data_IF_438162387262
#
_entry.id   IF_438162387262
#
_cell.length_a   1.000
_cell.length_b   1.000
_cell.length_c   1.000
_cell.angle_alpha   90.00
_cell.angle_beta   90.00
_cell.angle_gamma   90.00
#
_symmetry.space_group_name_H-M   'P 1'
#
loop_
_entity.id
_entity.type
_entity.pdbx_description
1 polymer ?
#
# COMPACT_ATOMS: atom_id res chain seq x y z
N UNK A 1 -58.26 26.14 -20.50
CA UNK A 1 -57.91 27.75 -19.11
C UNK A 1 -56.50 27.62 -19.04
N UNK A 2 -55.79 28.45 -19.85
CA UNK A 2 -54.23 28.89 -19.62
C UNK A 2 -54.02 29.24 -18.10
N UNK A 3 -52.66 28.80 -17.20
CA UNK A 3 -51.88 29.53 -17.07
C UNK A 3 -50.66 29.76 -17.40
N UNK A 4 -49.96 30.61 -18.10
CA UNK A 4 -48.60 31.31 -18.41
C UNK A 4 -48.43 31.42 -16.97
N UNK A 5 -47.07 31.33 -16.23
CA UNK A 5 -46.24 32.09 -15.67
C UNK A 5 -44.49 32.01 -15.81
N UNK A 6 -44.66 33.41 -16.66
CA UNK A 6 -43.07 33.60 -16.93
C UNK A 6 -42.45 33.93 -15.60
N UNK A 7 -41.26 33.48 -15.75
CA UNK A 7 -39.91 33.99 -14.32
C UNK A 7 -38.77 33.59 -15.79
N UNK A 8 -37.96 35.07 -15.51
CA UNK A 8 -37.09 35.28 -16.42
C UNK A 8 -35.52 34.95 -15.09
N UNK A 9 -35.06 33.88 -15.33
CA UNK A 9 -34.19 33.99 -14.63
C UNK A 9 -32.67 34.10 -16.09
N UNK A 10 -32.30 35.27 -15.64
CA UNK A 10 -30.95 35.90 -16.04
C UNK A 10 -30.16 34.98 -15.47
N UNK A 11 -29.34 33.71 -15.83
CA UNK A 11 -27.93 33.59 -15.95
C UNK A 11 -27.54 32.75 -16.74
N UNK A 12 -26.82 33.10 -17.54
CA UNK A 12 -26.43 32.26 -18.94
C UNK A 12 -25.84 30.96 -18.87
N UNK A 13 -26.26 30.01 -18.14
CA UNK A 13 -25.97 28.65 -18.50
C UNK A 13 -26.23 28.34 -19.51
N UNK A 14 -24.79 28.18 -20.74
CA UNK A 14 -24.65 27.29 -21.80
C UNK A 14 -25.08 26.30 -21.52
N UNK A 15 -27.05 25.82 -22.14
CA UNK A 15 -27.16 24.33 -22.30
C UNK A 15 -26.09 23.63 -23.29
N UNK A 16 -25.05 22.55 -23.03
CA UNK A 16 -24.87 21.76 -23.76
C UNK A 16 -25.57 21.01 -23.63
N UNK A 17 -26.21 20.77 -25.10
CA UNK A 17 -26.90 19.19 -24.81
C UNK A 17 -26.42 17.73 -24.17
N UNK A 18 -27.35 17.28 -23.87
CA UNK A 18 -27.21 16.22 -22.94
C UNK A 18 -26.17 15.01 -23.97
N UNK A 19 -26.99 14.99 -25.29
CA UNK A 19 -25.96 14.27 -26.02
C UNK A 19 -24.60 14.52 -26.37
N UNK A 20 -24.34 15.73 -26.72
CA UNK A 20 -22.71 16.17 -26.61
C UNK A 20 -22.09 16.29 -25.39
N UNK A 21 -22.59 15.73 -24.35
CA UNK A 21 -21.98 15.17 -23.16
C UNK A 21 -21.33 13.70 -22.78
N UNK A 22 -22.54 13.34 -23.52
CA UNK A 22 -22.72 11.85 -23.30
C UNK A 22 -21.24 11.46 -24.71
N UNK A 23 -21.37 12.04 -25.69
CA UNK A 23 -20.34 11.68 -26.70
C UNK A 23 -18.72 12.58 -26.24
N UNK A 24 -18.79 13.65 -25.55
CA UNK A 24 -17.11 14.06 -25.20
C UNK A 24 -17.19 13.12 -24.16
N UNK A 25 -17.69 12.85 -23.19
CA UNK A 25 -17.48 11.78 -22.41
C UNK A 25 -17.01 10.44 -22.12
N UNK A 26 -17.33 9.96 -23.77
CA UNK A 26 -17.36 8.61 -23.95
C UNK A 26 -15.77 8.83 -24.61
N UNK A 27 -15.16 9.81 -25.14
CA UNK A 27 -14.05 10.19 -26.32
C UNK A 27 -12.70 10.45 -25.30
N UNK A 28 -13.04 10.79 -23.95
CA UNK A 28 -12.15 10.79 -22.69
C UNK A 28 -11.53 9.44 -21.34
N UNK A 29 -12.66 7.69 -21.96
CA UNK A 29 -11.91 6.53 -21.45
C UNK A 29 -10.92 5.82 -22.76
N UNK A 30 -9.64 5.59 -22.05
CA UNK A 30 -8.13 5.04 -22.81
C UNK A 30 -8.20 6.18 -23.40
N UNK A 31 -8.70 7.38 -23.15
CA UNK A 31 -8.04 8.94 -24.34
C UNK A 31 -6.86 9.56 -23.08
N UNK A 32 -6.31 10.72 -24.11
CA UNK A 32 -5.74 11.61 -23.61
C UNK A 32 -5.82 12.00 -21.45
N UNK A 33 -7.12 11.76 -21.73
CA UNK A 33 -7.58 12.99 -20.34
C UNK A 33 -7.02 11.90 -19.62
N UNK A 34 -7.42 10.55 -19.81
CA UNK A 34 -6.94 9.10 -18.36
C UNK A 34 -5.84 9.10 -18.56
N UNK A 35 -5.20 9.39 -19.55
CA UNK A 35 -3.01 8.72 -19.51
C UNK A 35 -2.91 10.21 -18.44
N UNK A 36 -3.35 11.51 -18.59
CA UNK A 36 -2.93 12.48 -17.86
C UNK A 36 -3.35 12.30 -16.66
N UNK A 37 -4.17 11.84 -16.17
CA UNK A 37 -5.40 11.70 -15.01
C UNK A 37 -4.48 10.50 -14.29
N UNK A 38 -3.71 9.83 -15.03
CA UNK A 38 -2.96 8.14 -14.30
C UNK A 38 -1.49 8.84 -14.11
N UNK A 39 -1.14 9.30 -15.15
CA UNK A 39 0.36 10.46 -14.49
C UNK A 39 0.44 10.84 -12.99
N UNK A 40 -0.73 12.18 -13.29
CA UNK A 40 -1.58 12.79 -12.31
C UNK A 40 -1.52 11.90 -11.09
N UNK A 41 -2.00 10.80 -11.16
CA UNK A 41 -2.02 9.44 -10.02
C UNK A 41 -1.20 8.94 -9.23
N UNK A 42 -0.34 9.14 -10.35
CA UNK A 42 1.12 8.00 -9.75
C UNK A 42 2.04 9.43 -9.28
N UNK A 43 2.05 10.59 -9.58
CA UNK A 43 3.08 11.51 -9.16
C UNK A 43 2.28 11.75 -7.58
N UNK A 44 1.27 11.92 -7.21
CA UNK A 44 0.66 12.50 -6.04
C UNK A 44 0.74 10.97 -5.01
N UNK A 45 0.44 10.02 -5.98
CA UNK A 45 1.07 8.97 -5.02
C UNK A 45 2.53 8.57 -4.73
N UNK A 46 3.22 9.06 -5.39
CA UNK A 46 4.68 8.87 -5.40
C UNK A 46 5.24 9.80 -4.33
N UNK A 47 4.61 11.79 -4.25
CA UNK A 47 4.91 12.58 -3.60
C UNK A 47 4.00 12.19 -1.90
N UNK A 48 2.60 11.82 -1.92
CA UNK A 48 2.19 10.97 -0.72
C UNK A 48 2.49 9.89 -0.10
N UNK A 49 2.98 9.09 -1.04
CA UNK A 49 3.74 7.83 -0.12
C UNK A 49 4.79 8.38 0.74
N UNK A 50 5.61 9.43 0.96
CA UNK A 50 6.45 9.73 1.51
C UNK A 50 6.06 9.65 3.31
N UNK A 51 4.72 9.63 3.37
CA UNK A 51 4.33 9.57 4.72
C UNK A 51 4.56 8.27 5.36
N UNK A 52 4.62 7.11 4.60
CA UNK A 52 5.06 5.59 4.92
C UNK A 52 6.67 5.57 4.97
N UNK A 53 7.57 6.31 4.33
CA UNK A 53 9.20 5.72 4.44
C UNK A 53 9.48 6.69 4.97
N UNK A 54 9.24 8.04 4.82
CA UNK A 54 10.24 9.06 5.60
C UNK A 54 10.28 8.94 7.42
N UNK A 55 9.38 8.34 8.21
CA UNK A 55 9.20 7.88 9.67
C UNK A 55 10.79 7.21 9.80
N UNK A 56 10.96 6.02 8.73
CA UNK A 56 11.50 5.19 8.66
C UNK A 56 13.49 5.18 9.17
N UNK A 57 13.29 6.71 7.75
CA UNK A 57 14.63 7.41 7.97
C UNK A 57 15.24 8.43 9.04
N UNK A 58 14.20 8.64 9.63
CA UNK A 58 14.56 9.88 10.88
C UNK A 58 14.51 9.01 12.24
N UNK A 59 14.33 7.78 12.08
CA UNK A 59 14.46 7.05 13.30
C UNK A 59 15.38 6.94 14.10
N UNK A 60 16.64 6.99 13.62
CA UNK A 60 17.89 6.63 14.43
C UNK A 60 17.82 8.26 14.93
N UNK A 61 17.41 9.34 14.26
CA UNK A 61 17.76 10.70 14.43
C UNK A 61 16.74 11.27 15.91
N UNK A 62 15.41 10.62 15.61
CA UNK A 62 14.38 10.82 16.54
C UNK A 62 14.71 10.03 17.40
N UNK A 63 15.34 9.05 18.04
CA UNK A 63 15.85 7.67 18.90
C UNK A 63 16.86 8.57 19.92
N UNK A 64 17.67 9.44 18.75
CA UNK A 64 18.89 9.57 19.81
C UNK A 64 18.89 10.92 20.28
N UNK A 65 17.61 11.58 19.53
CA UNK A 65 17.52 13.33 20.14
C UNK A 65 16.38 13.23 21.57
N UNK A 66 15.07 12.37 21.45
CA UNK A 66 14.21 12.22 22.58
C UNK A 66 14.79 10.82 23.65
N UNK A 67 16.15 10.24 23.63
CA UNK A 67 17.14 9.65 24.37
C UNK A 67 15.93 7.96 24.34
N UNK A 68 15.67 7.24 23.53
CA UNK A 68 14.51 6.32 23.56
C UNK A 68 15.05 5.21 23.13
N UNK A 69 14.34 4.28 23.66
CA UNK A 69 14.79 2.69 23.20
C UNK A 69 14.11 2.14 22.14
N UNK A 70 14.61 1.67 20.81
CA UNK A 70 14.40 1.07 19.77
C UNK A 70 13.16 1.13 19.62
N UNK A 71 12.56 -0.29 20.51
CA UNK A 71 11.01 0.21 20.34
C UNK A 71 10.34 1.03 19.91
N UNK A 72 10.69 2.09 21.59
CA UNK A 72 9.62 3.03 21.71
C UNK A 72 10.15 3.66 20.40
N UNK A 73 10.96 4.00 19.55
CA UNK A 73 11.13 4.75 18.53
C UNK A 73 10.55 4.27 16.91
N UNK A 74 10.39 2.73 17.40
CA UNK A 74 9.38 2.52 15.92
C UNK A 74 7.81 2.41 16.21
N UNK A 75 7.51 3.33 17.42
CA UNK A 75 5.97 3.36 17.87
C UNK A 75 5.35 4.29 16.62
N UNK A 76 6.17 5.24 16.18
CA UNK A 76 5.84 6.13 15.12
C UNK A 76 5.30 5.74 14.19
N UNK A 77 5.95 4.77 13.35
CA UNK A 77 6.14 3.98 11.68
C UNK A 77 4.72 2.69 12.42
N UNK A 78 4.60 2.43 13.38
CA UNK A 78 3.66 1.44 13.50
C UNK A 78 1.84 2.11 14.01
N UNK A 79 2.01 3.52 14.37
CA UNK A 79 0.86 4.18 14.45
C UNK A 79 0.63 4.75 13.16
N UNK A 80 1.36 4.72 12.04
CA UNK A 80 1.34 5.68 11.35
C UNK A 80 0.51 4.49 10.18
N UNK A 81 0.78 3.03 10.18
CA UNK A 81 0.36 2.13 9.60
C UNK A 81 -1.23 1.68 9.96
N UNK A 82 -1.21 1.86 11.30
CA UNK A 82 -2.78 1.95 11.93
C UNK A 82 -3.49 2.80 11.54
N UNK A 83 -2.68 4.41 11.66
CA UNK A 83 -3.74 5.40 10.83
C UNK A 83 -4.28 5.27 9.41
N UNK A 84 -2.82 4.86 8.80
CA UNK A 84 -3.04 4.69 7.46
C UNK A 84 -4.37 3.49 6.99
N UNK A 85 -4.14 2.58 7.96
CA UNK A 85 -5.49 1.86 7.99
C UNK A 85 -6.89 1.83 8.00
N UNK A 86 -6.82 2.88 9.49
CA UNK A 86 -8.33 3.77 9.67
C UNK A 86 -8.91 4.65 8.95
N UNK A 87 -7.65 5.54 8.42
CA UNK A 87 -7.59 6.87 7.87
C UNK A 87 -8.44 6.06 5.90
N UNK A 88 -7.45 4.79 5.38
CA UNK A 88 -8.02 4.53 3.94
C UNK A 88 -10.08 4.32 4.49
N UNK A 89 -10.45 3.53 5.08
CA UNK A 89 -11.34 3.46 5.33
C UNK A 89 -12.54 4.95 5.08
N UNK A 90 -12.28 5.65 6.07
CA UNK A 90 -12.95 7.04 6.15
C UNK A 90 -12.86 8.02 4.99
N UNK A 91 -11.55 8.58 4.21
CA UNK A 91 -11.30 8.80 3.50
C UNK A 91 -12.20 8.39 1.91
N UNK A 92 -11.97 6.88 1.81
CA UNK A 92 -12.72 5.87 1.40
C UNK A 92 -13.76 6.48 0.66
N UNK A 93 -15.14 6.05 2.30
CA UNK A 93 -16.24 6.68 2.21
C UNK A 93 -16.71 8.03 1.75
N UNK A 94 -15.61 9.20 2.17
CA UNK A 94 -15.72 10.52 2.25
C UNK A 94 -15.84 10.93 0.39
N UNK A 95 -14.44 9.82 -0.40
CA UNK A 95 -14.50 9.76 -1.74
C UNK A 95 -15.89 9.59 -2.84
N UNK A 96 -16.18 8.53 -2.26
CA UNK A 96 -17.34 8.14 -2.49
C UNK A 96 -18.53 8.91 -2.58
N UNK A 97 -18.44 10.13 -1.24
CA UNK A 97 -19.57 11.11 -1.49
C UNK A 97 -19.32 12.23 -2.16
N UNK A 98 -17.83 12.92 -1.70
CA UNK A 98 -17.80 14.05 -2.47
C UNK A 98 -16.57 13.98 -3.72
N UNK A 99 -16.47 13.22 -4.20
CA UNK A 99 -15.12 12.78 -5.49
C UNK A 99 -14.35 12.66 -4.62
N UNK A 100 -13.23 12.39 -5.73
CA UNK A 100 -11.65 12.86 -5.29
C UNK A 100 -10.99 13.99 -4.98
N UNK A 101 -11.83 14.46 -5.46
CA UNK A 101 -11.16 16.08 -5.68
C UNK A 101 -10.82 16.56 -4.14
N UNK A 102 -11.92 16.82 -3.26
CA UNK A 102 -11.86 17.25 -2.30
C UNK A 102 -10.64 16.70 -0.77
N UNK A 103 -10.96 14.85 -0.90
CA UNK A 103 -10.49 14.00 0.06
C UNK A 103 -8.97 14.56 0.07
N UNK A 104 -8.18 14.36 -1.82
CA UNK A 104 -7.06 14.69 -2.30
C UNK A 104 -6.30 15.99 -1.68
N UNK A 105 -7.14 16.87 -1.87
CA UNK A 105 -6.58 18.54 -1.64
C UNK A 105 -6.71 18.63 0.37
N UNK A 106 -7.56 18.14 1.06
CA UNK A 106 -7.45 18.01 2.10
C UNK A 106 -6.16 16.78 2.74
N UNK A 107 -6.04 15.92 1.90
CA UNK A 107 -4.63 15.43 1.93
C UNK A 107 -3.29 15.95 2.26
N UNK A 108 -3.53 16.49 0.79
CA UNK A 108 -2.47 17.60 0.36
C UNK A 108 -1.91 18.38 2.01
N UNK A 109 -3.21 19.46 1.89
CA UNK A 109 -3.04 20.34 3.37
C UNK A 109 -2.34 19.66 4.88
N UNK A 110 -3.14 18.23 5.22
CA UNK A 110 -2.91 17.54 6.15
C UNK A 110 -1.94 16.95 6.19
N UNK A 111 -0.89 16.14 5.18
CA UNK A 111 0.08 15.82 5.00
C UNK A 111 1.00 16.87 5.11
N UNK A 112 1.42 17.72 4.55
CA UNK A 112 2.10 18.92 4.56
C UNK A 112 2.46 19.33 6.06
N UNK A 113 0.83 19.75 6.80
CA UNK A 113 0.86 20.45 7.82
C UNK A 113 1.30 19.19 9.06
N UNK A 114 0.79 18.04 8.97
CA UNK A 114 1.75 16.84 9.62
C UNK A 114 2.97 16.68 9.81
N UNK A 115 3.94 16.88 8.52
CA UNK A 115 5.26 17.41 8.18
C UNK A 115 5.92 18.12 9.37
N UNK A 116 5.34 19.33 9.00
CA UNK A 116 5.70 20.31 9.76
C UNK A 116 5.14 20.77 11.29
N UNK A 117 4.22 20.07 11.81
CA UNK A 117 4.05 19.43 13.04
C UNK A 117 5.27 18.12 13.61
N UNK A 118 5.23 17.24 12.98
CA UNK A 118 6.18 16.39 12.74
C UNK A 118 8.04 16.80 13.00
N UNK A 119 8.25 17.98 12.58
CA UNK A 119 9.45 18.89 12.46
C UNK A 119 9.42 19.65 14.24
N UNK A 120 7.92 20.04 14.52
CA UNK A 120 8.12 21.04 15.59
C UNK A 120 7.88 20.17 17.03
N UNK A 121 7.49 19.14 17.19
CA UNK A 121 7.32 17.88 17.48
C UNK A 121 8.45 18.15 19.66
N UNK A 122 7.82 18.32 20.64
CA UNK A 122 9.12 18.13 21.30
C UNK A 122 9.32 16.92 21.92
N UNK A 123 8.46 16.19 22.01
CA UNK A 123 8.66 14.96 22.78
C UNK A 123 8.14 13.54 21.61
N UNK A 124 8.22 12.47 21.91
CA UNK A 124 8.29 11.17 21.08
C UNK A 124 6.35 11.18 20.45
N UNK A 125 5.70 11.39 21.79
CA UNK A 125 4.26 11.25 21.53
C UNK A 125 3.64 12.08 20.57
N UNK A 126 4.32 13.69 20.47
CA UNK A 126 3.31 14.33 19.88
C UNK A 126 4.33 14.34 18.05
N UNK A 127 5.48 13.69 18.37
CA UNK A 127 5.81 13.20 17.14
C UNK A 127 4.91 12.05 15.99
N UNK A 128 4.89 10.39 17.47
CA UNK A 128 3.76 10.02 16.84
C UNK A 128 2.47 10.01 16.21
N UNK A 129 2.33 11.50 17.66
CA UNK A 129 0.27 11.34 16.60
C UNK A 129 0.25 12.68 15.71
N UNK A 130 1.51 13.11 15.17
CA UNK A 130 1.23 13.89 13.76
C UNK A 130 1.35 13.10 12.61
N UNK A 131 2.39 11.83 13.31
CA UNK A 131 2.64 10.50 11.77
C UNK A 131 1.40 10.01 12.05
N UNK A 132 0.86 9.99 12.71
CA UNK A 132 -0.38 8.61 12.76
C UNK A 132 -1.30 9.27 12.58
N UNK A 133 -2.24 10.63 13.02
CA UNK A 133 -3.39 11.56 12.30
C UNK A 133 -3.11 11.85 11.45
N UNK A 134 -2.10 13.13 11.13
CA UNK A 134 -2.28 14.09 9.66
C UNK A 134 -1.23 13.27 9.12
N UNK A 135 -0.30 12.55 8.56
CA UNK A 135 0.37 12.40 7.94
C UNK A 135 -0.39 10.84 7.58
N UNK A 136 -0.50 10.07 8.18
CA UNK A 136 -1.10 8.50 7.88
C UNK A 136 -2.54 8.50 7.76
N UNK A 137 -2.85 9.24 8.71
CA UNK A 137 -4.83 8.55 8.51
C UNK A 137 -5.41 9.78 7.64
N UNK A 138 -4.93 11.17 7.72
CA UNK A 138 -5.46 12.14 6.73
C UNK A 138 -4.86 12.67 5.54
N UNK A 139 -3.49 12.52 5.79
CA UNK A 139 -2.43 13.07 5.12
C UNK A 139 -2.21 11.84 3.56
N UNK A 140 -1.61 10.65 4.01
CA UNK A 140 -1.47 9.68 2.82
C UNK A 140 -2.79 8.61 2.79
N UNK A 141 -3.86 8.44 3.55
CA UNK A 141 -4.75 7.57 3.15
C UNK A 141 -5.79 7.97 1.75
N UNK A 142 -5.95 9.10 1.67
CA UNK A 142 -7.02 9.69 0.13
C UNK A 142 -6.18 9.56 -1.43
N UNK A 143 -4.35 9.28 -0.75
CA UNK A 143 -3.89 9.68 -1.94
C UNK A 143 -2.93 8.01 -2.73
N UNK A 144 -3.84 6.98 -2.44
CA UNK A 144 -3.99 6.02 -2.72
C UNK A 144 -4.86 4.88 -3.07
N UNK A 145 -5.80 4.66 -1.87
CA UNK A 145 -7.21 3.75 -2.63
C UNK A 145 -7.90 4.43 -3.23
N UNK A 146 -8.21 5.42 -3.10
CA UNK A 146 -9.43 6.69 -3.36
C UNK A 146 -8.80 6.67 -5.16
N UNK A 147 -7.10 7.41 -5.31
CA UNK A 147 -7.09 7.28 -6.41
C UNK A 147 -6.80 6.51 -7.13
N UNK A 148 -6.65 5.13 -6.71
CA UNK A 148 -7.09 4.06 -7.70
C UNK A 148 -8.22 3.46 -8.31
N UNK A 149 -9.01 3.95 -7.20
CA UNK A 149 -10.54 3.88 -7.30
C UNK A 149 -11.04 4.99 -8.83
N UNK A 150 -10.49 5.90 -8.32
CA UNK A 150 -11.05 7.45 -9.98
C UNK A 150 -10.01 6.89 -10.86
N UNK A 151 -9.14 6.47 -11.30
CA UNK A 151 -8.30 5.98 -12.21
C UNK A 151 -9.04 4.72 -13.19
N UNK A 152 -9.91 3.57 -11.86
CA UNK A 152 -10.60 2.56 -12.32
C UNK A 152 -11.92 3.16 -13.59
N UNK A 153 -12.01 4.15 -13.14
CA UNK A 153 -13.15 5.08 -13.77
C UNK A 153 -12.89 5.49 -15.15
N UNK A 154 -11.56 5.74 -15.77
CA UNK A 154 -10.96 6.55 -16.43
C UNK A 154 -10.29 5.57 -17.95
N UNK A 155 -10.60 4.31 -17.32
CA UNK A 155 -9.76 3.03 -18.37
C UNK A 155 -11.23 2.35 -18.30
N UNK A 156 -11.02 1.47 -19.56
CA UNK A 156 -12.08 0.18 -20.16
C UNK A 156 -10.88 -0.83 -20.49
N UNK A 157 -10.09 -0.55 -21.61
CA UNK A 157 -9.47 -1.04 -22.05
C UNK A 157 -7.94 -2.01 -21.30
N UNK A 158 -7.71 -0.59 -20.73
CA UNK A 158 -6.63 -0.54 -20.44
C UNK A 158 -6.40 -0.33 -18.82
N UNK A 159 -7.70 -0.61 -17.96
CA UNK A 159 -7.93 -0.82 -16.36
C UNK A 159 -6.75 -1.50 -15.58
N UNK A 160 -6.67 -2.75 -15.72
CA UNK A 160 -5.57 -3.24 -15.13
C UNK A 160 -4.06 -2.59 -14.92
N UNK A 161 -3.83 -2.56 -16.27
CA UNK A 161 -2.39 -1.69 -16.13
C UNK A 161 -2.35 -0.35 -15.24
N UNK A 162 -3.41 0.51 -15.57
CA UNK A 162 -3.57 1.81 -15.22
C UNK A 162 -3.65 1.64 -13.69
N UNK A 163 -4.02 0.56 -13.33
CA UNK A 163 -4.76 0.18 -11.49
C UNK A 163 -2.99 -0.38 -11.20
N UNK A 164 -2.58 -1.17 -11.54
CA UNK A 164 -1.09 -1.41 -11.73
C UNK A 164 0.09 -0.42 -11.99
N UNK A 165 -0.33 0.24 -12.73
CA UNK A 165 0.38 1.84 -12.55
C UNK A 165 0.66 2.96 -11.42
N UNK A 166 -0.39 3.04 -11.17
CA UNK A 166 -1.40 4.04 -9.83
C UNK A 166 -0.71 2.92 -8.70
N UNK A 167 -0.96 1.45 -8.48
CA UNK A 167 -0.05 0.91 -7.32
C UNK A 167 1.20 1.15 -7.11
N UNK A 168 2.36 1.26 -8.03
CA UNK A 168 3.29 1.60 -8.04
C UNK A 168 4.07 2.68 -7.25
N UNK A 169 3.27 4.12 -7.34
CA UNK A 169 3.46 5.20 -6.48
C UNK A 169 3.87 5.26 -5.41
N UNK A 170 3.56 4.08 -4.35
CA UNK A 170 4.42 3.84 -3.29
C UNK A 170 5.47 3.31 -3.02
N UNK A 171 5.69 2.60 -4.27
CA UNK A 171 7.47 2.02 -4.29
C UNK A 171 8.15 2.83 -4.63
N UNK A 172 7.83 3.43 -5.80
CA UNK A 172 8.14 4.92 -6.19
C UNK A 172 8.65 5.87 -4.96
N UNK A 173 7.46 6.14 -4.30
CA UNK A 173 7.94 6.48 -3.40
C UNK A 173 9.05 6.50 -1.85
N UNK A 174 8.95 4.84 -2.02
CA UNK A 174 9.97 4.19 -1.42
C UNK A 174 11.44 4.25 -1.49
N UNK A 175 11.15 4.60 -3.13
CA UNK A 175 12.71 4.20 -3.68
C UNK A 175 13.28 5.48 -3.60
N UNK A 176 12.42 6.54 -3.61
CA UNK A 176 12.68 8.07 -4.12
C UNK A 176 13.05 8.83 -3.09
N UNK A 177 11.99 8.60 -1.65
CA UNK A 177 12.31 9.90 -0.82
C UNK A 177 13.53 9.56 0.27
N UNK A 178 13.90 8.43 0.65
CA UNK A 178 14.90 7.85 1.18
C UNK A 178 16.13 8.45 1.27
N UNK A 179 16.47 8.06 0.08
CA UNK A 179 18.16 9.13 -0.33
C UNK A 179 17.70 10.46 -0.33
N UNK A 180 16.67 11.43 -0.67
CA UNK A 180 16.23 12.75 -0.83
C UNK A 180 16.75 13.33 0.47
N UNK A 181 15.53 12.60 1.36
CA UNK A 181 15.29 12.66 3.11
C UNK A 181 16.50 13.10 3.66
N UNK A 182 17.74 11.82 3.64
CA UNK A 182 19.13 11.44 4.16
C UNK A 182 19.73 12.71 3.73
N UNK A 183 19.92 13.00 2.27
CA UNK A 183 20.15 14.04 1.89
C UNK A 183 20.52 15.50 2.59
N UNK A 184 19.00 16.16 2.58
CA UNK A 184 18.86 17.44 3.52
C UNK A 184 18.91 17.24 5.05
N UNK A 185 18.95 16.07 5.66
CA UNK A 185 19.43 16.00 7.22
C UNK A 185 20.19 16.09 7.49
N UNK A 186 21.46 15.60 6.34
CA UNK A 186 22.53 15.69 6.83
C UNK A 186 23.20 16.99 6.93
N UNK A 187 22.53 17.93 6.01
CA UNK A 187 23.19 19.54 6.10
C UNK A 187 22.52 20.11 6.71
N UNK A 188 21.19 19.87 7.38
CA UNK A 188 19.84 20.57 8.21
C UNK A 188 19.25 20.08 9.22
N UNK A 189 19.68 19.14 9.21
CA UNK A 189 19.19 17.88 10.50
C UNK A 189 17.35 17.59 10.35
N UNK A 190 17.34 16.51 11.16
CA UNK A 190 16.17 15.71 10.77
C UNK A 190 14.71 16.74 10.76
N UNK A 191 14.76 17.84 12.06
CA UNK A 191 13.24 18.69 12.00
C UNK A 191 13.02 19.75 11.06
N UNK A 192 14.57 20.26 10.05
CA UNK A 192 14.02 21.52 9.44
C UNK A 192 13.98 20.57 8.28
N UNK A 193 14.12 19.43 7.66
CA UNK A 193 14.14 18.78 6.84
C UNK A 193 12.39 18.24 6.70
N UNK A 194 12.41 17.79 7.54
CA UNK A 194 10.82 17.46 7.84
C UNK A 194 9.57 18.61 7.15
N UNK A 195 9.93 20.13 8.16
CA UNK A 195 9.54 21.21 7.96
C UNK A 195 9.39 21.66 6.41
N UNK A 196 10.57 21.45 6.14
CA UNK A 196 10.65 21.41 4.37
C UNK A 196 10.16 20.94 3.71
N UNK A 197 10.13 19.38 3.81
CA UNK A 197 9.38 18.47 3.14
C UNK A 197 7.86 18.72 3.29
N UNK A 198 7.31 19.29 4.34
CA UNK A 198 5.76 20.00 4.58
C UNK A 198 5.48 20.81 3.61
N UNK A 199 6.48 21.74 3.42
CA UNK A 199 5.74 22.87 2.41
C UNK A 199 6.20 22.62 1.54
N UNK A 200 6.98 21.72 0.96
CA UNK A 200 7.20 21.33 -0.25
C UNK A 200 6.18 20.79 -0.72
N UNK A 201 5.53 19.60 -0.11
CA UNK A 201 4.52 18.64 -0.59
C UNK A 201 3.16 19.33 -1.27
N UNK A 202 3.04 20.15 0.30
CA UNK A 202 1.65 21.40 -0.42
C UNK A 202 1.88 22.79 -1.61
N UNK A 203 2.88 23.07 -1.61
CA UNK A 203 3.20 23.54 -3.13
C UNK A 203 2.98 22.47 -4.15
N UNK A 204 3.54 21.51 -4.11
CA UNK A 204 3.72 20.88 -5.27
C UNK A 204 2.10 20.25 -5.61
N UNK A 205 1.54 19.48 -4.36
CA UNK A 205 0.51 18.16 -4.55
C UNK A 205 -0.82 19.20 -4.48
N UNK A 206 -1.10 20.55 -3.82
CA UNK A 206 -2.21 21.35 -4.30
C UNK A 206 -2.48 21.52 -5.64
N UNK A 207 -1.43 22.48 -6.61
CA UNK A 207 -1.65 22.38 -8.18
C UNK A 207 -1.86 21.36 -8.54
N UNK A 208 -1.10 19.79 -7.99
CA UNK A 208 -1.89 18.62 -9.32
C UNK A 208 -2.63 17.91 -8.69
N UNK A 209 -3.56 18.74 -7.32
CA UNK A 209 -5.33 18.15 -7.05
C UNK A 209 -6.30 18.54 -7.67
N UNK A 210 -5.44 19.68 -8.82
CA UNK A 210 -6.58 20.65 -9.41
C UNK A 210 -7.09 20.06 -10.82
N UNK A 211 -5.70 18.71 -10.97
CA UNK A 211 -6.06 17.47 -11.75
C UNK A 211 -7.40 16.70 -11.98
N UNK A 212 -7.72 16.47 -10.37
CA UNK A 212 -8.50 15.89 -10.33
C UNK A 212 -9.74 15.95 -9.36
N UNK A 213 -10.55 17.80 -10.42
CA UNK A 213 -11.70 18.81 -9.88
C UNK A 213 -12.76 18.17 -10.93
N UNK A 214 -12.29 17.70 -12.29
CA UNK A 214 -12.83 16.58 -13.19
C UNK A 214 -13.44 15.51 -12.87
N UNK A 215 -14.95 15.24 -13.06
CA UNK A 215 -15.18 13.86 -12.19
C UNK A 215 -15.13 13.06 -13.25
N UNK A 216 -15.12 11.98 -12.60
CA UNK A 216 -15.08 10.57 -13.60
C UNK A 216 -16.14 10.54 -14.40
N UNK A 217 -15.97 9.84 -15.35
CA UNK A 217 -17.13 9.84 -16.62
C UNK A 217 -17.89 8.41 -15.84
N UNK A 218 -19.09 9.02 -16.09
CA UNK A 218 -20.32 8.12 -15.64
C UNK A 218 -20.27 6.87 -17.14
N UNK A 219 -20.01 5.84 -16.20
CA UNK A 219 -19.50 4.26 -16.81
C UNK A 219 -20.99 3.95 -16.14
N UNK A 220 -21.95 3.17 -17.01
CA UNK A 220 -23.03 2.35 -16.70
C UNK A 220 -21.99 1.29 -15.31
N UNK A 221 -22.11 1.17 -14.85
CA UNK A 221 -22.36 0.65 -13.58
C UNK A 221 -20.96 -0.81 -14.09
N UNK A 222 -19.49 -0.66 -14.20
CA UNK A 222 -18.68 -1.81 -14.60
C UNK A 222 -19.27 -3.15 -14.18
N UNK A 223 -19.63 -3.82 -15.12
CA UNK A 223 -19.76 -5.06 -14.53
C UNK A 223 -18.80 -5.85 -14.48
N UNK A 224 -18.69 -6.05 -12.41
CA UNK A 224 -18.25 -5.58 -11.60
C UNK A 224 -17.04 -6.22 -11.62
N UNK A 225 -15.30 -5.94 -11.69
CA UNK A 225 -14.36 -6.64 -12.51
C UNK A 225 -14.76 -8.04 -12.25
N UNK A 226 -15.36 -8.91 -13.26
CA UNK A 226 -15.42 -10.05 -13.38
C UNK A 226 -14.74 -10.69 -14.66
N UNK A 227 -13.21 -9.74 -14.62
CA UNK A 227 -12.24 -10.47 -15.26
C UNK A 227 -11.75 -11.84 -13.95
N UNK A 228 -12.57 -12.29 -13.17
CA UNK A 228 -12.27 -13.32 -12.68
C UNK A 228 -12.23 -14.90 -14.09
N UNK A 229 -11.20 -15.15 -13.72
CA UNK A 229 -11.47 -16.79 -14.62
C UNK A 229 -11.30 -17.41 -13.72
N UNK A 230 -13.36 -18.01 -14.07
CA UNK A 230 -13.94 -18.47 -13.12
C UNK A 230 -13.66 -19.77 -13.73
N UNK A 231 -12.39 -20.62 -12.73
CA UNK A 231 -12.55 -22.08 -12.99
C UNK A 231 -13.90 -22.98 -12.63
N UNK A 232 -14.59 -23.26 -13.73
CA UNK A 232 -16.46 -23.97 -13.54
C UNK A 232 -16.54 -24.95 -12.35
N UNK A 233 -15.92 -25.52 -11.95
CA UNK A 233 -15.42 -26.52 -10.62
C UNK A 233 -15.10 -26.09 -9.39
N UNK A 234 -15.08 -24.45 -8.99
CA UNK A 234 -14.80 -24.06 -7.96
C UNK A 234 -15.95 -24.38 -6.85
N UNK A 235 -16.46 -24.59 -4.99
CA UNK A 235 -17.44 -24.42 -4.55
C UNK A 235 -17.22 -23.35 -4.17
N UNK A 236 -17.77 -22.02 -4.30
CA UNK A 236 -17.36 -20.43 -4.11
C UNK A 236 -18.01 -20.76 -2.55
N UNK A 237 -18.90 -21.44 -1.81
CA UNK A 237 -19.80 -21.48 -1.12
C UNK A 237 -18.43 -21.78 0.33
N UNK A 238 -17.84 -22.75 0.27
CA UNK A 238 -16.58 -23.46 0.62
C UNK A 238 -15.61 -23.44 0.94
N UNK A 239 -14.99 -21.98 0.45
CA UNK A 239 -13.62 -21.66 0.00
C UNK A 239 -12.47 -22.48 0.66
N UNK A 240 -11.51 -23.53 0.07
CA UNK A 240 -11.05 -25.05 1.04
C UNK A 240 -11.26 -25.54 1.35
N UNK A 241 -12.50 -25.65 1.00
CA UNK A 241 -13.60 -26.77 1.91
C UNK A 241 -13.84 -26.50 3.17
N UNK A 242 -13.57 -25.13 3.62
CA UNK A 242 -14.13 -24.42 4.97
C UNK A 242 -14.83 -23.62 4.91
N UNK A 243 -15.57 -23.10 5.91
CA UNK A 243 -16.40 -21.89 6.11
C UNK A 243 -15.65 -20.87 5.83
N UNK A 244 -16.54 -19.67 5.56
CA UNK A 244 -15.65 -18.44 4.47
C UNK A 244 -15.39 -17.94 5.64
N UNK A 245 -15.94 -17.99 6.55
CA UNK A 245 -15.16 -16.73 7.80
C UNK A 245 -13.83 -17.54 8.38
N UNK A 246 -14.11 -18.69 8.21
CA UNK A 246 -12.34 -19.46 8.76
C UNK A 246 -11.87 -19.73 7.40
N UNK A 247 -11.73 -19.45 6.05
CA UNK A 247 -11.16 -19.03 5.34
C UNK A 247 -10.18 -17.76 5.13
N UNK A 248 -10.99 -16.94 5.56
CA UNK A 248 -11.20 -15.62 5.83
C UNK A 248 -10.01 -15.25 6.67
N UNK A 249 -10.30 -15.82 7.84
CA UNK A 249 -9.48 -15.77 9.18
C UNK A 249 -7.97 -16.22 9.17
N UNK A 250 -8.00 -17.53 7.97
CA UNK A 250 -6.31 -17.81 8.06
C UNK A 250 -6.14 -16.62 6.85
N UNK A 251 -6.44 -16.53 5.60
CA UNK A 251 -5.56 -15.50 5.34
C UNK A 251 -5.53 -14.27 5.82
N UNK A 252 -6.39 -13.60 6.40
CA UNK A 252 -6.45 -12.21 6.98
C UNK A 252 -5.12 -12.79 7.83
N UNK A 253 -5.38 -14.12 8.81
CA UNK A 253 -3.82 -14.17 9.31
C UNK A 253 -2.45 -14.64 8.68
N UNK A 254 -2.15 -14.95 7.78
CA UNK A 254 -1.36 -15.31 7.17
C UNK A 254 -0.65 -14.02 5.99
N UNK A 255 -1.96 -12.85 6.40
CA UNK A 255 -1.34 -11.51 5.60
C UNK A 255 -0.69 -11.03 6.84
N UNK A 256 -0.97 -10.52 8.29
CA UNK A 256 -0.45 -10.71 9.13
C UNK A 256 0.91 -11.06 9.35
N UNK A 257 1.22 -12.20 9.39
CA UNK A 257 2.60 -13.07 10.10
C UNK A 257 3.28 -12.77 8.26
N UNK A 258 3.16 -12.81 7.33
CA UNK A 258 4.20 -12.43 6.05
C UNK A 258 4.34 -10.99 6.28
N UNK A 259 3.68 -10.15 6.79
CA UNK A 259 3.86 -8.58 7.29
C UNK A 259 5.04 -8.11 8.17
N UNK A 260 4.50 -8.96 9.01
CA UNK A 260 5.70 -8.95 10.32
C UNK A 260 6.93 -9.54 10.06
N UNK A 261 7.07 -10.31 8.89
CA UNK A 261 8.38 -10.69 8.67
C UNK A 261 9.00 -9.74 7.55
N UNK A 262 8.00 -9.31 6.50
CA UNK A 262 8.28 -8.35 5.83
C UNK A 262 8.96 -7.02 6.34
N UNK A 263 8.42 -6.38 7.33
CA UNK A 263 8.73 -5.15 8.44
C UNK A 263 10.00 -4.97 8.73
N UNK A 264 10.73 -6.23 9.25
CA UNK A 264 12.19 -5.94 9.86
C UNK A 264 12.97 -5.50 8.87
N UNK A 265 13.16 -6.05 7.44
CA UNK A 265 14.04 -5.02 6.77
C UNK A 265 13.67 -3.54 6.49
N UNK A 266 12.28 -3.87 5.87
CA UNK A 266 11.73 -2.88 5.49
C UNK A 266 11.82 -0.73 6.70
N UNK A 267 11.56 -1.48 7.66
CA UNK A 267 11.67 -0.37 9.14
C UNK A 267 13.09 -0.70 9.34
N UNK A 268 13.82 -1.46 9.72
CA UNK A 268 14.89 -1.25 10.47
C UNK A 268 16.09 -1.50 9.56
N UNK A 269 16.71 -1.39 8.33
CA UNK A 269 17.49 -1.67 7.85
C UNK A 269 18.58 -0.55 7.73
N UNK A 270 17.47 1.00 8.09
CA UNK A 270 18.54 2.28 7.77
C UNK A 270 18.78 2.06 9.08
N UNK A 271 18.28 1.79 10.23
CA UNK A 271 18.99 2.36 11.90
C UNK A 271 19.74 0.69 12.01
N UNK A 272 19.59 -0.49 11.65
CA UNK A 272 20.74 -1.38 10.83
C UNK A 272 21.73 -1.05 10.59
N UNK A 273 21.79 -0.92 9.61
CA UNK A 273 23.16 -0.28 8.88
C UNK A 273 24.15 0.90 9.45
N UNK A 274 23.18 1.68 10.55
CA UNK A 274 23.64 2.48 11.03
C UNK A 274 25.10 2.18 12.37
N UNK A 275 23.86 1.31 13.20
CA UNK A 275 24.56 0.38 13.99
C UNK A 275 25.36 -0.63 13.85
N UNK A 276 25.77 -1.17 12.49
CA UNK A 276 26.82 -1.83 11.97
C UNK A 276 27.72 -0.82 11.76
N UNK A 277 27.88 0.49 11.76
CA UNK A 277 28.98 1.50 11.82
C UNK A 277 29.09 2.25 9.66
N UNK A 278 27.79 1.52 8.81
CA UNK A 278 27.78 2.24 7.40
C UNK A 278 27.12 3.50 7.50
N UNK A 279 26.28 3.42 8.66
CA UNK A 279 25.81 4.55 8.55
C UNK A 279 24.40 5.25 7.93
N UNK A 280 23.36 5.83 8.43
CA UNK A 280 22.29 6.28 8.00
C UNK A 280 22.21 6.64 6.29
N UNK A 281 23.11 7.23 5.70
CA UNK A 281 23.17 7.26 4.36
C UNK A 281 22.67 5.85 3.53
N UNK A 282 23.84 4.59 4.06
CA UNK A 282 24.05 3.49 3.23
C UNK A 282 22.55 2.74 3.85
N UNK A 283 21.91 2.53 4.75
CA UNK A 283 20.71 1.86 4.91
C UNK A 283 19.79 2.57 3.84
N UNK A 284 19.37 4.07 4.12
CA UNK A 284 18.17 5.04 2.98
C UNK A 284 18.88 4.26 1.65
N UNK A 285 19.92 4.00 1.38
CA UNK A 285 20.18 3.78 -0.33
C UNK A 285 19.80 2.31 -0.21
N UNK A 286 19.87 1.20 0.56
CA UNK A 286 19.49 -0.05 0.87
C UNK A 286 17.79 -0.14 0.68
N UNK A 287 17.11 1.00 1.60
CA UNK A 287 15.70 0.95 1.79
C UNK A 287 15.43 1.56 0.10
N UNK A 288 16.16 2.18 -0.55
CA UNK A 288 15.44 2.67 -1.91
C UNK A 288 15.81 1.75 -3.13
N UNK A 289 16.89 0.77 -2.78
CA UNK A 289 17.40 -0.12 -3.60
C UNK A 289 16.34 -1.17 -3.72
N UNK A 290 15.83 -2.05 -2.26
CA UNK A 290 14.80 -2.73 -1.90
C UNK A 290 13.48 -2.00 -2.34
N UNK A 291 13.00 -0.86 -2.32
CA UNK A 291 11.63 -0.59 -3.11
C UNK A 291 11.61 -0.85 -4.91
N UNK A 292 12.65 -0.23 -5.10
CA UNK A 292 12.92 -0.37 -6.47
C UNK A 292 13.05 -1.54 -7.29
N UNK A 293 13.58 -2.25 -6.74
CA UNK A 293 13.24 -3.83 -7.32
C UNK A 293 12.22 -4.31 -6.90
N UNK A 294 11.38 -4.01 -5.67
CA UNK A 294 10.15 -4.13 -5.57
C UNK A 294 8.95 -4.20 -6.18
N UNK A 295 9.13 -2.78 -7.21
CA UNK A 295 8.49 -2.20 -8.68
C UNK A 295 8.65 -3.53 -9.78
N UNK A 296 9.40 -3.89 -9.80
CA UNK A 296 10.04 -5.02 -10.91
C UNK A 296 9.25 -6.25 -10.31
N UNK A 297 9.71 -6.84 -8.99
CA UNK A 297 8.84 -7.66 -8.27
C UNK A 297 7.04 -7.60 -8.07
N UNK A 298 6.42 -6.54 -8.23
CA UNK A 298 5.56 -6.53 -8.47
C UNK A 298 4.44 -6.50 -9.87
N UNK A 299 5.45 -5.95 -10.74
CA UNK A 299 5.15 -6.21 -12.28
C UNK A 299 4.97 -7.85 -12.30
N UNK A 300 6.38 -8.25 -12.16
CA UNK A 300 6.59 -9.72 -12.37
C UNK A 300 5.57 -10.55 -12.01
N UNK A 301 5.63 -10.38 -10.32
CA UNK A 301 4.03 -10.90 -9.94
C UNK A 301 2.91 -11.06 -10.20
N UNK A 302 2.38 -10.02 -11.15
CA UNK A 302 1.26 -9.55 -11.65
C UNK A 302 0.66 -10.50 -12.80
N UNK A 303 1.94 -11.00 -13.59
CA UNK A 303 2.06 -11.42 -14.83
C UNK A 303 2.23 -13.15 -14.75
N UNK A 304 2.76 -13.22 -13.41
CA UNK A 304 3.32 -14.89 -13.12
C UNK A 304 1.41 -14.98 -12.03
N UNK A 305 1.05 -14.56 -11.28
CA UNK A 305 -0.04 -14.67 -10.54
C UNK A 305 -1.45 -14.98 -11.73
N UNK A 306 -1.64 -14.48 -13.00
CA UNK A 306 -2.40 -14.43 -14.08
C UNK A 306 -2.41 -16.11 -14.59
N UNK A 307 -0.87 -16.67 -14.26
CA UNK A 307 -0.78 -17.68 -15.23
C UNK A 307 -1.02 -19.24 -14.27
N UNK A 308 -0.69 -18.62 -12.67
CA UNK A 308 -0.53 -20.17 -11.81
C UNK A 308 -1.27 -20.17 -10.52
N UNK A 309 -2.09 -18.23 -10.50
CA UNK A 309 -3.26 -17.89 -9.72
C UNK A 309 -2.31 -17.62 -8.54
N UNK A 310 -3.32 -16.76 -7.72
CA UNK A 310 -2.37 -15.72 -6.37
C UNK A 310 -2.39 -16.66 -5.27
N UNK A 311 -2.75 -18.18 -5.15
CA UNK A 311 -2.42 -18.83 -3.73
C UNK A 311 -0.82 -18.99 -3.94
N UNK A 312 -0.41 -20.09 -5.17
CA UNK A 312 1.09 -20.27 -5.94
C UNK A 312 2.09 -19.33 -5.92
N UNK A 313 1.38 -18.17 -6.67
CA UNK A 313 2.17 -16.94 -6.53
C UNK A 313 2.01 -16.45 -4.79
N UNK A 314 1.23 -16.31 -4.08
CA UNK A 314 1.97 -16.41 -2.83
C UNK A 314 2.81 -16.81 -1.93
N UNK A 315 2.88 -18.37 -2.22
CA UNK A 315 3.79 -19.33 -1.67
C UNK A 315 5.10 -19.39 -2.20
N UNK A 316 5.08 -19.24 -3.54
CA UNK A 316 6.85 -18.62 -4.17
C UNK A 316 7.65 -17.62 -3.61
N UNK A 317 6.46 -16.16 -3.88
CA UNK A 317 7.07 -15.11 -3.00
C UNK A 317 7.62 -15.09 -1.03
N UNK A 318 6.32 -15.71 -0.39
CA UNK A 318 6.75 -16.16 0.46
C UNK A 318 8.14 -16.99 0.88
N UNK A 319 8.61 -18.17 0.26
CA UNK A 319 9.18 -19.08 0.05
C UNK A 319 10.86 -18.55 0.00
N UNK A 320 10.57 -17.39 -1.27
CA UNK A 320 12.11 -16.25 -1.38
C UNK A 320 11.96 -15.44 -0.55
N UNK A 321 11.31 -14.79 0.39
CA UNK A 321 11.47 -14.05 0.88
C UNK A 321 12.03 -14.54 2.51
N UNK A 322 11.47 -15.82 2.90
CA UNK A 322 12.18 -16.55 3.42
C UNK A 322 13.70 -16.35 3.42
N UNK A 323 13.74 -17.03 1.87
CA UNK A 323 15.37 -16.94 1.78
C UNK A 323 15.63 -15.52 2.19
N UNK A 324 15.68 -14.81 1.78
CA UNK A 324 16.00 -13.19 1.42
C UNK A 324 16.47 -12.84 3.20
N UNK A 325 15.58 -13.17 4.18
CA UNK A 325 15.68 -12.80 5.23
C UNK A 325 16.55 -13.97 6.32
N UNK A 326 16.68 -15.03 6.00
CA UNK A 326 18.15 -16.39 6.04
C UNK A 326 18.91 -15.82 5.83
N UNK A 327 19.42 -14.86 4.67
CA UNK A 327 20.85 -13.96 3.55
C UNK A 327 21.01 -13.06 4.88
N UNK A 328 20.18 -12.04 5.42
CA UNK A 328 20.26 -11.29 5.71
C UNK A 328 20.57 -11.65 7.32
N UNK A 329 20.94 -12.71 8.03
CA UNK A 329 21.48 -13.50 9.57
C UNK A 329 23.20 -14.07 9.16
N UNK A 330 23.13 -14.57 7.66
CA UNK A 330 24.33 -15.19 7.71
C UNK A 330 25.41 -13.77 6.84
N UNK A 331 24.77 -12.78 5.90
CA UNK A 331 25.65 -11.80 5.95
C UNK A 331 25.24 -10.53 6.24
N UNK A 332 26.52 -10.02 7.14
CA UNK A 332 26.62 -8.61 7.31
C UNK A 332 27.58 -7.45 6.46
N UNK A 333 28.36 -8.20 5.77
CA UNK A 333 28.96 -6.87 4.46
C UNK A 333 28.50 -6.09 4.13
N UNK A 334 28.84 -4.92 3.92
CA UNK A 334 27.93 -3.76 3.22
C UNK A 334 27.65 -4.18 1.88
N UNK A 335 29.03 -4.64 0.68
CA UNK A 335 28.27 -5.11 -0.53
C UNK A 335 27.29 -5.90 -0.50
N UNK A 336 27.46 -7.17 0.62
CA UNK A 336 26.36 -8.34 0.96
C UNK A 336 24.83 -7.69 1.12
N UNK A 337 24.67 -6.90 2.16
CA UNK A 337 23.19 -5.84 2.39
C UNK A 337 22.83 -5.20 1.54
N UNK A 338 23.45 -4.88 0.55
CA UNK A 338 23.13 -4.38 -0.84
C UNK A 338 22.54 -4.92 -1.79
N UNK A 339 22.87 -6.89 -1.98
CA UNK A 339 22.88 -7.65 -2.70
C UNK A 339 21.34 -8.26 -1.94
N UNK A 340 21.44 -8.47 -0.69
CA UNK A 340 20.76 -8.88 0.12
C UNK A 340 19.39 -7.91 -0.08
N UNK A 341 19.20 -6.61 0.16
CA UNK A 341 18.51 -6.02 0.32
C UNK A 341 17.38 -5.97 -1.22
N UNK A 342 18.45 -6.00 -2.41
CA UNK A 342 18.02 -5.69 -3.48
C UNK A 342 16.90 -7.49 -4.02
N UNK A 343 17.49 -8.28 -3.31
CA UNK A 343 17.12 -9.44 -3.43
C UNK A 343 15.32 -9.53 -3.03
N UNK A 344 15.61 -9.69 -1.80
CA UNK A 344 14.28 -9.27 -1.04
C UNK A 344 13.34 -8.32 -1.39
N UNK A 345 13.48 -7.11 -2.09
CA UNK A 345 12.67 -6.53 -2.94
C UNK A 345 12.16 -7.13 -4.04
N UNK A 346 13.04 -7.73 -4.88
CA UNK A 346 12.54 -8.72 -6.13
C UNK A 346 11.47 -9.59 -5.41
N UNK A 347 11.68 -10.44 -4.66
CA UNK A 347 11.05 -11.51 -3.92
C UNK A 347 9.35 -11.10 -3.05
N UNK A 348 9.40 -9.87 -2.39
CA UNK A 348 8.52 -9.91 -2.08
C UNK A 348 7.55 -8.82 -2.07
N UNK A 349 7.63 -8.08 -3.54
CA UNK A 349 6.37 -7.13 -3.87
C UNK A 349 5.75 -7.70 -4.51
N UNK A 350 5.48 -9.01 -4.90
CA UNK A 350 3.85 -9.53 -5.41
C UNK A 350 2.97 -10.20 -4.28
N UNK A 351 3.86 -10.30 -2.90
CA UNK A 351 2.93 -10.89 -1.90
C UNK A 351 2.10 -10.45 -1.29
N UNK A 352 2.03 -9.13 -1.08
CA UNK A 352 0.36 -8.83 -0.30
C UNK A 352 -0.10 -8.55 -1.65
N UNK A 353 -0.31 -7.87 -3.35
CA UNK A 353 -1.28 -8.12 -3.75
C UNK A 353 -1.78 -9.79 -4.10
N UNK A 354 -1.53 -11.30 -4.27
CA UNK A 354 -1.72 -11.76 -4.22
C UNK A 354 -2.60 -12.42 -3.28
N UNK A 355 -2.91 -11.89 -1.90
CA UNK A 355 -4.20 -11.81 -0.79
C UNK A 355 -5.26 -11.52 -1.55
N UNK A 356 -5.54 -10.11 -2.45
CA UNK A 356 -6.67 -9.71 -2.73
C UNK A 356 -6.90 -10.64 -3.86
N UNK A 357 -5.64 -11.09 -4.94
CA UNK A 357 -6.07 -12.16 -6.25
C UNK A 357 -6.64 -13.39 -5.23
N UNK A 358 -6.21 -13.94 -4.06
CA UNK A 358 -7.04 -15.20 -3.34
C UNK A 358 -8.14 -14.92 -3.29
N UNK A 359 -8.97 -13.57 -2.32
CA UNK A 359 -9.95 -13.32 -2.36
C UNK A 359 -10.96 -13.86 -3.32
N UNK A 360 -10.43 -12.76 -4.38
CA UNK A 360 -11.23 -12.64 -5.50
C UNK A 360 -11.13 -14.01 -6.34
N UNK A 361 -10.01 -15.09 -5.94
CA UNK A 361 -10.11 -16.31 -6.73
C UNK A 361 -11.53 -17.34 -6.02
N UNK A 362 -11.83 -17.34 -5.41
CA UNK A 362 -11.83 -18.19 -3.60
C UNK A 362 -13.32 -17.88 -3.04
N UNK A 363 -13.77 -16.53 -3.25
CA UNK A 363 -14.80 -15.66 -3.11
C UNK A 363 -15.70 -15.71 -3.75
N UNK A 364 -17.39 -15.62 -3.28
CA UNK A 364 -18.33 -14.96 -4.02
C UNK A 364 -18.22 -13.38 -4.76
N UNK A 365 -18.03 -13.20 -5.75
CA UNK A 365 -17.52 -11.51 -6.10
C UNK A 365 -18.55 -10.54 -5.34
N UNK A 366 -19.69 -10.99 -5.24
CA UNK A 366 -20.57 -9.65 -4.12
C UNK A 366 -19.56 -9.80 -2.59
N UNK A 367 -18.83 -10.21 -1.81
CA UNK A 367 -18.71 -10.40 -0.69
C UNK A 367 -17.50 -9.80 -1.34
N UNK A 368 -16.41 -10.36 -2.25
CA UNK A 368 -15.16 -9.79 -2.27
C UNK A 368 -14.63 -8.60 -2.15
N UNK A 369 -15.31 -7.20 -2.75
CA UNK A 369 -14.54 -6.05 -2.23
C UNK A 369 -14.17 -6.14 -0.51
N UNK A 370 -15.30 -6.43 0.50
CA UNK A 370 -15.23 -6.73 1.96
C UNK A 370 -13.97 -7.65 2.70
N UNK A 371 -14.07 -8.46 1.48
CA UNK A 371 -13.14 -9.55 2.11
C UNK A 371 -11.86 -9.26 1.84
N UNK A 372 -11.32 -8.66 0.31
CA UNK A 372 -10.17 -8.10 0.57
C UNK A 372 -9.85 -6.77 0.76
N UNK A 373 -10.42 -6.21 1.45
CA UNK A 373 -10.85 -4.48 2.70
C UNK A 373 -9.85 -5.43 3.65
N UNK A 374 -10.41 -6.44 4.30
CA UNK A 374 -10.11 -7.24 5.46
C UNK A 374 -8.76 -7.30 5.40
N UNK A 375 -8.50 -8.57 4.31
CA UNK A 375 -7.27 -9.01 4.10
C UNK A 375 -5.95 -8.15 3.78
N UNK A 376 -6.09 -6.92 3.51
CA UNK A 376 -5.37 -5.98 2.96
C UNK A 376 -5.06 -5.29 4.25
N UNK A 377 -5.98 -5.22 5.32
CA UNK A 377 -6.36 -4.59 7.03
C UNK A 377 -5.38 -5.06 7.50
N UNK A 378 -5.03 -6.46 7.12
CA UNK A 378 -4.66 -6.92 8.24
C UNK A 378 -2.69 -7.23 7.34
N UNK A 379 -2.56 -7.10 6.76
CA UNK A 379 -1.64 -7.11 6.38
C UNK A 379 -1.06 -5.71 6.55
N UNK A 380 -1.76 -4.75 6.75
CA UNK A 380 -0.99 -3.38 7.66
C UNK A 380 -0.89 -3.43 8.61
N UNK A 381 -1.85 -3.69 9.67
CA UNK A 381 -1.31 -4.29 11.17
C UNK A 381 -0.39 -5.09 11.44
N UNK A 382 0.09 -6.28 10.37
CA UNK A 382 1.28 -7.03 10.55
C UNK A 382 2.58 -6.17 10.04
N UNK A 383 2.50 -5.01 9.18
CA UNK A 383 3.60 -3.91 9.37
C UNK A 383 3.42 -3.04 10.84
N UNK A 384 2.57 -3.27 11.22
CA UNK A 384 2.74 -1.93 12.59
C UNK A 384 3.06 -3.36 13.99
N UNK A 385 2.53 -4.29 13.85
CA UNK A 385 3.10 -4.94 15.07
C UNK A 385 4.62 -5.87 14.82
N UNK A 386 4.93 -5.43 13.43
CA UNK A 386 6.67 -6.09 13.18
C UNK A 386 7.02 -5.17 13.01
N UNK A 387 7.08 -3.97 12.65
CA UNK A 387 7.92 -2.47 12.76
C UNK A 387 8.28 -2.34 14.57
N UNK A 388 7.24 -2.21 15.62
CA UNK A 388 7.44 -2.29 16.69
C UNK A 388 8.17 -3.77 17.83
N UNK A 389 7.59 -4.72 17.70
CA UNK A 389 7.99 -5.91 18.09
C UNK A 389 9.76 -6.22 17.74
N UNK A 390 10.31 -5.90 16.25
CA UNK A 390 11.51 -6.23 15.79
C UNK A 390 12.60 -4.91 16.72
N UNK A 391 11.70 -3.89 16.65
CA UNK A 391 12.27 -2.38 17.58
C UNK A 391 12.34 -3.15 19.30
N UNK A 392 11.46 -3.86 20.20
CA UNK A 392 11.59 -4.80 21.32
C UNK A 392 12.79 -5.81 21.48
N UNK A 393 12.53 -6.54 20.78
CA UNK A 393 13.46 -7.76 20.37
C UNK A 393 14.95 -7.03 20.03
N UNK A 394 15.14 -6.24 19.51
CA UNK A 394 16.51 -5.51 19.38
C UNK A 394 16.88 -4.81 20.80
N UNK A 395 15.92 -3.88 21.54
CA UNK A 395 16.13 -3.78 23.15
C UNK A 395 16.00 -4.50 23.72
N UNK A 396 15.73 -6.30 24.07
CA UNK A 396 16.13 -7.17 24.80
C UNK A 396 17.52 -7.78 24.29
N UNK A 397 17.57 -8.29 23.07
CA UNK A 397 18.56 -9.07 22.68
C UNK A 397 20.19 -8.10 22.34
N UNK A 398 19.84 -7.35 22.01
CA UNK A 398 21.22 -6.28 21.37
C UNK A 398 21.68 -6.84 20.22
N UNK A 399 20.71 -7.76 19.45
CA UNK A 399 21.11 -8.13 18.21
C UNK A 399 19.75 -8.35 17.44
N UNK A 400 20.32 -7.92 16.28
CA UNK A 400 19.27 -7.70 15.12
C UNK A 400 19.21 -9.69 14.42
N UNK A 401 19.68 -10.27 14.60
CA UNK A 401 19.82 -11.84 13.95
C UNK A 401 18.53 -12.15 14.70
N UNK A 402 18.22 -12.02 16.27
CA UNK A 402 17.00 -12.39 16.91
C UNK A 402 16.15 -11.50 16.25
N UNK A 403 15.87 -10.28 15.74
CA UNK A 403 14.63 -9.80 15.05
C UNK A 403 14.74 -10.33 13.33
N UNK A 404 15.45 -10.63 12.64
CA UNK A 404 15.41 -11.52 11.72
C UNK A 404 14.80 -12.99 11.63
N UNK A 405 15.42 -13.62 12.84
CA UNK A 405 14.52 -14.77 12.90
C UNK A 405 13.00 -14.86 13.52
N UNK A 406 13.23 -13.79 14.52
CA UNK A 406 11.39 -13.50 14.79
C UNK A 406 10.98 -13.53 13.17
N UNK A 407 11.42 -12.53 12.06
CA UNK A 407 11.08 -12.50 11.06
C UNK A 407 10.41 -13.67 10.23
N UNK A 408 11.81 -14.62 10.43
CA UNK A 408 11.72 -16.02 9.82
C UNK A 408 10.80 -16.75 10.61
N UNK A 409 10.59 -16.83 11.42
CA UNK A 409 9.62 -17.78 12.24
C UNK A 409 7.87 -16.95 11.87
N UNK A 410 7.77 -15.66 11.57
CA UNK A 410 6.48 -15.38 11.36
C UNK A 410 6.47 -15.87 9.74
N UNK A 411 7.51 -15.88 8.91
CA UNK A 411 7.40 -16.04 7.67
C UNK A 411 7.10 -17.27 7.48
N UNK A 412 7.56 -18.08 8.00
CA UNK A 412 7.33 -19.73 8.14
C UNK A 412 5.96 -20.33 8.72
N UNK A 413 5.41 -19.42 9.61
CA UNK A 413 3.71 -19.26 9.39
C UNK A 413 2.84 -19.15 8.61
N UNK A 414 3.47 -18.48 7.98
CA UNK A 414 2.86 -17.60 6.65
C UNK A 414 2.76 -18.44 5.96
N UNK A 415 4.28 -19.10 5.26
CA UNK A 415 4.21 -20.25 4.49
C UNK A 415 3.65 -21.52 4.60
N UNK A 416 3.64 -21.46 5.90
CA UNK A 416 2.81 -23.24 6.36
C UNK A 416 1.07 -22.88 5.69
N UNK A 417 0.49 -21.50 6.68
CA UNK A 417 -0.76 -21.22 5.90
C UNK A 417 -0.89 -21.80 4.31
N UNK A 418 -0.21 -20.90 3.74
CA UNK A 418 -0.21 -21.10 2.24
C UNK A 418 -0.47 -22.24 1.27
N UNK A 419 0.93 -23.12 2.32
CA UNK A 419 0.64 -24.84 1.87
C UNK A 419 -0.76 -25.63 1.93
N UNK A 420 -0.83 -25.49 3.64
CA UNK A 420 -2.04 -25.96 3.88
C UNK A 420 -3.04 -25.26 3.08
N UNK A 421 -3.93 -24.04 2.99
CA UNK A 421 -4.69 -23.85 1.60
C UNK A 421 -4.85 -24.43 0.25
N UNK A 422 -3.76 -24.51 0.00
CA UNK A 422 -2.88 -25.31 -1.71
C UNK A 422 -3.44 -26.61 -1.11
N UNK A 423 -2.98 -27.35 -0.28
CA UNK A 423 -3.54 -28.53 0.12
C UNK A 423 -4.80 -28.60 -0.11
N UNK A 424 -5.61 -28.28 0.53
CA UNK A 424 -7.11 -28.53 0.84
C UNK A 424 -7.80 -27.63 -1.09
N UNK A 425 -7.32 -26.98 -1.18
CA UNK A 425 -7.62 -26.46 -2.71
C UNK A 425 -7.17 -27.72 -3.89
N UNK A 426 -6.58 -28.92 -3.73
CA UNK A 426 -6.65 -29.57 -4.34
C UNK A 426 -7.51 -31.49 -3.80
N UNK A 427 -8.28 -31.10 -3.15
CA UNK A 427 -9.01 -31.75 -2.19
C UNK A 427 -10.00 -32.52 -3.37
N UNK A 428 -10.60 -33.65 -2.87
CA UNK A 428 -11.20 -34.24 -4.11
C UNK A 428 -12.28 -34.15 -4.76
N UNK A 429 -12.20 -33.68 -6.20
CA UNK A 429 -13.70 -33.59 -7.06
C UNK A 429 -14.88 -34.33 -6.64
N UNK A 430 -16.14 -33.99 -6.50
CA UNK A 430 -16.83 -34.77 -6.08
C UNK A 430 -17.31 -35.42 -6.91
N UNK A 431 -17.03 -37.18 -7.27
CA UNK A 431 -16.90 -38.51 -7.19
C UNK A 431 -18.65 -37.63 -8.12
N UNK A 432 -18.34 -37.21 -9.42
CA UNK A 432 -20.32 -37.56 -10.15
C UNK A 432 -20.79 -38.62 -9.56
N UNK A 433 -21.84 -38.46 -9.18
CA UNK A 433 -22.76 -39.60 -8.92
C UNK A 433 -23.56 -40.34 -10.37
N UNK A 434 -22.69 -41.41 -10.65
CA UNK A 434 -22.84 -41.88 -11.74
C UNK A 434 -24.71 -42.18 -11.65
N UNK A 435 -25.16 -41.77 -12.28
CA UNK A 435 -27.16 -41.72 -12.53
C UNK A 435 -27.30 -43.05 -12.89
N UNK A 436 -27.62 -44.11 -12.28
CA UNK A 436 -27.91 -45.49 -12.49
C UNK A 436 -29.45 -45.41 -13.85
N UNK A 437 -28.91 -45.82 -15.22
CA UNK A 437 -29.31 -46.33 -16.08
C UNK A 437 -30.69 -47.32 -16.01
#
# INVERSE_FOLDING_TARGET
>A
MEYASTGEDTFGTFNVPLSRRHFEMNQDIDGFAAWMRLGAALLIGTLGGVGMWSVVVVLPAVQAEFGVDRGAASLPYSLTMIGYAVGSVFMGRWTDRVGVFRPVVAGALALGLGYVAAGMARNLFEFALAQAVLIAAIGSSPLFGPLMADVSWWFRRYRGFALSVCATGNYFAGTLWPPIINYFMQDYGWRATQIGMGIFLMIVMLPLAFLFRRPAPVQDAPAAVNAVVHTPDRDLSRPFGLSPNMAQALIAFAGVACCVAMSMPQVHIVAYCSDLGFGVARGAEMLSLMMGFGIVSRLASGYISDKIGGLKTLLIGSFLQGVALALYVIFEGLNSLYVVSALFGLFQGGIVPSYAMIVREYFPAKEAGTRVSIALTATMLGMALGGWLNGVIFDWTKSYDMAFLNGLAWNFLNLSIAVFLIMRARGPTPRTATVPA
#
